data_IF_312827561827
#
_entry.id   IF_312827561827
#
_cell.length_a   1.000
_cell.length_b   1.000
_cell.length_c   1.000
_cell.angle_alpha   90.00
_cell.angle_beta   90.00
_cell.angle_gamma   90.00
#
_symmetry.space_group_name_H-M   'P 1'
#
loop_
_entity.id
_entity.type
_entity.pdbx_description
1 polymer ?
#
# COMPACT_ATOMS: atom_id res chain seq x y z
N UNK A 1 1.93 -29.11 29.88
CA UNK A 1 3.26 -28.77 28.78
C UNK A 1 2.85 -28.61 27.84
N UNK A 2 2.32 -27.11 28.42
CA UNK A 2 1.98 -25.98 26.48
C UNK A 2 3.16 -25.84 26.12
N UNK A 3 2.73 -26.54 24.61
CA UNK A 3 4.30 -26.15 23.90
C UNK A 3 3.92 -25.02 22.95
N UNK A 4 4.97 -24.14 23.03
CA UNK A 4 4.99 -23.02 22.77
C UNK A 4 4.00 -22.96 21.06
N UNK A 5 2.87 -22.36 20.62
CA UNK A 5 2.03 -22.69 19.63
C UNK A 5 2.98 -21.37 18.86
N UNK A 6 4.44 -21.79 17.80
CA UNK A 6 4.85 -21.05 17.27
C UNK A 6 4.58 -21.61 15.95
N UNK A 7 4.43 -20.67 15.04
CA UNK A 7 4.58 -20.87 13.04
C UNK A 7 5.71 -21.24 12.81
N UNK A 8 5.55 -22.18 11.89
CA UNK A 8 6.92 -22.96 11.94
C UNK A 8 6.99 -22.55 9.75
N UNK A 9 8.15 -22.83 8.95
CA UNK A 9 7.80 -22.73 7.87
C UNK A 9 7.45 -22.27 6.87
N UNK A 10 6.80 -23.02 6.38
CA UNK A 10 5.54 -22.72 5.45
C UNK A 10 4.35 -21.97 6.30
N UNK A 11 3.93 -22.29 6.96
CA UNK A 11 2.69 -21.33 7.68
C UNK A 11 3.33 -19.83 7.99
N UNK A 12 4.52 -19.91 8.11
CA UNK A 12 5.16 -18.59 8.30
C UNK A 12 5.01 -17.35 6.81
N UNK A 13 4.82 -17.80 5.55
CA UNK A 13 5.11 -17.87 4.71
C UNK A 13 3.67 -17.09 4.26
N UNK A 14 3.32 -18.57 4.40
CA UNK A 14 1.32 -18.48 4.03
C UNK A 14 0.99 -17.56 4.80
N UNK A 15 0.81 -17.42 6.02
CA UNK A 15 1.04 -16.30 7.58
C UNK A 15 0.92 -14.83 6.43
N UNK A 16 2.33 -14.64 6.10
CA UNK A 16 2.66 -13.51 5.23
C UNK A 16 2.13 -12.91 4.37
N UNK A 17 2.08 -13.78 3.85
CA UNK A 17 1.23 -13.46 2.40
C UNK A 17 -0.50 -13.05 2.97
N UNK A 18 -1.11 -13.44 3.61
CA UNK A 18 -1.99 -13.45 4.70
C UNK A 18 -2.08 -11.99 4.55
N UNK A 19 -1.20 -11.52 5.55
CA UNK A 19 -0.73 -10.13 6.19
C UNK A 19 -1.06 -9.44 5.03
N UNK A 20 -0.33 -9.14 4.08
CA UNK A 20 -0.48 -8.48 2.70
C UNK A 20 -1.28 -8.37 2.35
N UNK A 21 -2.48 -9.29 2.28
CA UNK A 21 -3.30 -9.33 1.67
C UNK A 21 -4.65 -9.01 2.61
N UNK A 22 -4.53 -9.07 3.88
CA UNK A 22 -5.27 -7.82 4.90
C UNK A 22 -5.07 -6.63 4.73
N UNK A 23 -4.22 -6.63 4.68
CA UNK A 23 -3.56 -4.68 4.54
C UNK A 23 -4.11 -4.06 3.26
N UNK A 24 -3.80 -5.12 2.24
CA UNK A 24 -3.78 -4.63 0.66
C UNK A 24 -5.29 -4.34 0.81
N UNK A 25 -6.15 -4.28 1.44
CA UNK A 25 -7.92 -4.73 1.33
C UNK A 25 -8.71 -3.79 2.62
N UNK A 26 -7.01 -2.94 3.30
CA UNK A 26 -7.70 -1.95 4.18
C UNK A 26 -7.84 -0.71 3.51
N UNK A 27 -9.00 0.09 3.15
CA UNK A 27 -8.95 1.04 2.44
C UNK A 27 -8.29 2.30 2.97
N UNK A 28 -8.49 2.62 4.50
CA UNK A 28 -7.40 3.77 4.89
C UNK A 28 -6.05 3.60 4.26
N UNK A 29 -5.12 2.62 4.35
CA UNK A 29 -3.90 2.01 4.20
C UNK A 29 -4.12 2.54 2.32
N UNK A 30 -4.43 1.73 1.64
CA UNK A 30 -4.83 2.06 0.35
C UNK A 30 -4.74 3.33 -0.12
N UNK A 31 -5.94 4.14 0.20
CA UNK A 31 -5.72 5.70 -0.13
C UNK A 31 -4.67 6.46 0.93
N UNK A 32 -3.73 5.99 1.70
CA UNK A 32 -2.58 6.70 1.92
C UNK A 32 -1.52 6.29 0.95
N UNK A 33 -1.28 5.15 0.78
CA UNK A 33 -0.28 4.86 -0.36
C UNK A 33 -0.83 5.40 -1.13
N UNK A 34 -2.02 5.28 -1.92
CA UNK A 34 -2.30 6.11 -3.66
C UNK A 34 -1.99 7.32 -3.82
N UNK A 35 -2.63 8.34 -2.64
CA UNK A 35 -1.82 9.34 -2.40
C UNK A 35 -0.96 10.05 -1.81
N UNK A 36 0.34 9.38 -1.98
CA UNK A 36 1.47 9.48 -1.13
C UNK A 36 1.26 10.34 0.50
N UNK A 37 0.48 9.91 0.94
CA UNK A 37 0.12 10.76 2.76
C UNK A 37 1.35 10.49 3.42
N UNK A 38 2.52 9.25 3.07
CA UNK A 38 3.44 9.51 3.88
C UNK A 38 4.65 9.67 3.09
N UNK A 39 4.58 10.63 1.87
CA UNK A 39 5.59 10.85 1.34
C UNK A 39 5.89 9.97 0.02
N UNK A 40 7.16 10.08 -1.15
CA UNK A 40 7.64 8.94 -1.71
C UNK A 40 7.83 7.66 -1.69
N UNK A 41 7.56 7.39 -0.51
CA UNK A 41 8.21 6.11 0.06
C UNK A 41 6.88 5.96 0.72
N UNK A 42 5.86 6.02 0.66
CA UNK A 42 4.58 5.69 1.22
C UNK A 42 4.17 4.12 1.13
N UNK A 43 4.49 3.57 -0.18
CA UNK A 43 4.73 2.28 -0.56
C UNK A 43 5.69 1.40 0.51
N UNK A 44 6.82 2.06 0.62
CA UNK A 44 7.79 1.39 1.22
C UNK A 44 7.40 1.13 2.80
N UNK A 45 6.95 2.13 3.18
CA UNK A 45 6.16 2.49 5.07
C UNK A 45 4.92 1.36 4.69
N UNK A 46 4.32 0.83 3.90
CA UNK A 46 3.35 0.03 4.03
C UNK A 46 3.48 -1.64 3.88
N UNK A 47 4.82 -1.91 2.97
CA UNK A 47 5.85 -2.95 3.15
C UNK A 47 6.16 -3.39 4.65
N UNK A 48 6.65 -2.04 4.92
CA UNK A 48 7.67 -1.78 6.80
C UNK A 48 6.47 -2.63 7.23
N UNK A 49 5.27 -1.98 7.86
CA UNK A 49 4.01 -2.38 8.63
C UNK A 49 3.66 -3.51 8.54
N UNK A 50 3.77 -4.42 7.11
CA UNK A 50 3.44 -6.18 7.12
C UNK A 50 4.99 -6.42 7.09
N UNK A 51 6.06 -6.47 7.34
CA UNK A 51 7.64 -6.76 8.35
C UNK A 51 7.26 -6.85 9.78
N UNK A 52 6.11 -5.52 10.05
CA UNK A 52 6.39 -5.40 11.73
C UNK A 52 5.10 -6.21 12.51
N UNK A 53 4.44 -6.06 11.64
CA UNK A 53 3.32 -7.27 11.81
C UNK A 53 3.60 -8.75 11.97
N UNK A 54 4.10 -9.05 11.27
CA UNK A 54 4.91 -10.43 10.83
C UNK A 54 6.31 -10.76 12.11
N UNK A 55 6.55 -9.64 12.08
CA UNK A 55 7.74 -9.99 13.15
C UNK A 55 7.45 -9.88 14.72
N UNK A 56 6.16 -8.91 14.86
CA UNK A 56 5.71 -9.05 16.45
C UNK A 56 5.23 -10.31 16.53
N UNK A 57 4.29 -10.99 15.29
CA UNK A 57 3.73 -12.34 15.47
C UNK A 57 4.81 -13.56 15.28
N UNK A 58 5.84 -13.52 15.23
CA UNK A 58 7.42 -14.56 15.40
C UNK A 58 7.97 -14.31 16.25
N UNK A 59 8.46 -13.43 16.73
CA UNK A 59 9.05 -12.61 17.59
C UNK A 59 8.70 -12.35 19.19
N UNK A 60 7.21 -12.29 19.03
CA UNK A 60 6.71 -12.14 20.40
C UNK A 60 6.47 -12.94 21.38
N UNK A 61 6.88 -13.01 22.34
CA UNK A 61 6.58 -14.32 23.52
C UNK A 61 5.26 -14.09 23.91
N UNK A 62 4.28 -15.20 24.13
CA UNK A 62 3.18 -14.99 24.72
C UNK A 62 2.96 -14.89 25.83
N UNK A 63 1.87 -14.03 26.51
CA UNK A 63 0.44 -13.76 25.45
C UNK A 63 1.05 -12.11 25.12
N UNK A 64 0.35 -13.03 23.59
CA UNK A 64 0.29 -11.96 22.97
C UNK A 64 -1.41 -11.20 22.91
N UNK A 65 -1.42 -10.01 22.93
CA UNK A 65 -2.68 -8.83 23.12
C UNK A 65 -2.55 -8.48 21.94
N UNK A 66 -4.21 -7.87 21.74
CA UNK A 66 -4.82 -7.35 20.67
C UNK A 66 -4.25 -6.03 20.55
N UNK A 67 -4.59 -5.49 21.84
CA UNK A 67 -3.87 -3.72 21.72
C UNK A 67 -2.68 -4.09 21.44
N UNK A 68 -1.17 -4.64 21.34
CA UNK A 68 -0.02 -4.32 21.02
C UNK A 68 -0.21 -4.32 19.57
N UNK A 69 -0.87 -5.21 18.93
CA UNK A 69 -0.90 -5.20 17.45
C UNK A 69 -1.99 -3.93 16.79
N UNK A 70 -2.67 -3.62 17.59
CA UNK A 70 -3.69 -2.33 17.05
C UNK A 70 -2.64 -1.05 17.20
N UNK A 71 -1.45 -1.17 18.22
CA UNK A 71 -0.56 -0.18 18.54
C UNK A 71 0.82 0.01 17.36
N UNK A 72 0.98 -1.40 16.58
CA UNK A 72 1.75 -1.37 15.79
C UNK A 72 1.19 -0.78 14.43
N UNK A 73 0.01 -1.02 14.14
CA UNK A 73 -0.99 -1.10 13.79
C UNK A 73 -1.16 0.61 13.20
N UNK A 74 -1.61 1.30 14.67
CA UNK A 74 -1.68 2.98 14.39
C UNK A 74 -0.85 3.15 14.38
N UNK A 75 0.83 3.02 14.48
CA UNK A 75 2.11 3.56 14.51
C UNK A 75 2.72 3.71 12.70
N UNK A 76 2.02 2.85 12.44
CA UNK A 76 2.11 2.11 10.56
C UNK A 76 1.28 3.28 10.43
N UNK A 77 0.31 3.50 10.76
CA UNK A 77 -0.63 4.57 9.62
C UNK A 77 -0.26 5.98 10.31
N UNK A 78 0.16 6.37 11.42
CA UNK A 78 0.88 7.60 11.77
C UNK A 78 2.02 7.83 10.76
N UNK A 79 3.15 6.68 10.59
CA UNK A 79 3.90 6.94 9.67
C UNK A 79 3.52 6.87 8.63
N UNK A 80 1.98 6.95 8.03
CA UNK A 80 1.97 7.35 6.77
C UNK A 80 1.08 8.94 6.75
N UNK A 81 1.21 9.44 7.90
CA UNK A 81 0.60 10.60 8.59
C UNK A 81 -1.09 10.73 8.13
N UNK A 82 -1.76 9.21 8.73
CA UNK A 82 -3.00 8.52 9.04
C UNK A 82 -3.36 9.57 10.75
N UNK A 83 -4.57 9.35 10.92
CA UNK A 83 -4.94 8.89 12.35
C UNK A 83 -5.92 8.23 11.80
N UNK A 84 -6.42 7.03 12.25
CA UNK A 84 -7.47 6.07 11.99
C UNK A 84 -8.41 5.91 13.23
N UNK A 85 -9.32 6.80 12.98
CA UNK A 85 -10.30 6.74 14.31
C UNK A 85 -12.26 6.15 13.17
N UNK A 86 -11.74 5.35 12.73
CA UNK A 86 -13.43 4.44 11.93
C UNK A 86 -13.11 3.15 12.59
N UNK A 87 -12.26 2.79 13.75
CA UNK A 87 -12.65 1.00 13.64
C UNK A 87 -11.78 0.30 13.38
N UNK A 88 -11.13 0.36 12.30
CA UNK A 88 -11.08 -0.05 11.34
C UNK A 88 -9.30 -0.67 11.58
N UNK A 89 -8.89 -0.48 12.67
CA UNK A 89 -7.33 -0.63 12.91
C UNK A 89 -7.72 -2.41 13.75
N UNK A 90 -8.77 -1.61 14.28
CA UNK A 90 -8.86 -2.92 15.64
C UNK A 90 -9.89 -3.90 14.81
N UNK A 91 -10.90 -3.97 13.42
CA UNK A 91 -11.36 -4.75 12.63
C UNK A 91 -10.01 -5.43 12.14
N UNK A 92 -8.49 -5.20 11.57
CA UNK A 92 -7.50 -5.50 10.77
C UNK A 92 -6.55 -6.40 12.16
N UNK A 93 -6.78 -5.95 13.13
CA UNK A 93 -5.99 -6.73 14.21
C UNK A 93 -6.84 -7.88 14.40
N UNK A 94 -8.17 -8.10 14.68
CA UNK A 94 -8.85 -9.21 14.74
C UNK A 94 -8.83 -10.14 13.84
N UNK A 95 -8.60 -10.06 12.22
CA UNK A 95 -8.66 -10.44 11.21
C UNK A 95 -7.45 -10.85 11.47
N UNK A 96 -6.66 -10.68 12.17
CA UNK A 96 -4.86 -10.87 11.56
C UNK A 96 -4.71 -11.86 13.07
N UNK A 97 -5.24 -11.84 14.39
CA UNK A 97 -5.37 -12.54 15.14
C UNK A 97 -5.67 -14.15 14.71
N UNK A 98 -7.13 -14.03 14.25
CA UNK A 98 -7.99 -15.19 13.76
C UNK A 98 -7.26 -15.90 12.87
N UNK A 99 -6.84 -15.53 11.93
CA UNK A 99 -5.84 -15.71 10.40
C UNK A 99 -4.53 -16.01 11.33
N UNK A 100 -3.64 -15.86 12.31
CA UNK A 100 -2.36 -16.60 13.17
C UNK A 100 -3.20 -17.76 13.70
N UNK A 101 -4.01 -17.94 14.47
CA UNK A 101 -4.61 -19.09 15.08
C UNK A 101 -4.96 -20.22 13.76
N UNK A 102 -5.40 -19.76 13.21
CA UNK A 102 -5.62 -20.86 11.72
C UNK A 102 -4.73 -21.15 11.43
N UNK A 103 -3.57 -20.39 10.81
CA UNK A 103 -1.88 -20.66 10.39
C UNK A 103 -1.60 -22.06 11.50
N UNK A 104 -1.82 -21.72 13.00
CA UNK A 104 -1.11 -22.83 13.84
C UNK A 104 -1.63 -24.18 13.80
N UNK A 105 -3.40 -24.19 13.75
CA UNK A 105 -4.09 -25.27 13.30
C UNK A 105 -3.67 -25.87 12.13
N UNK A 106 -2.90 -24.93 10.92
CA UNK A 106 -2.22 -25.73 9.58
C UNK A 106 -3.70 -25.33 8.76
N UNK A 107 -4.53 -24.88 9.69
CA UNK A 107 -6.00 -24.30 8.12
C UNK A 107 -5.84 -23.36 7.49
N UNK A 108 -5.01 -23.19 6.44
CA UNK A 108 -5.03 -22.26 5.49
C UNK A 108 -6.02 -21.64 4.73
N UNK A 109 -7.20 -22.17 4.57
CA UNK A 109 -8.52 -21.85 3.95
C UNK A 109 -9.23 -20.61 3.71
N UNK A 110 -8.95 -19.55 4.59
CA UNK A 110 -9.19 -18.41 5.22
C UNK A 110 -8.24 -17.48 4.26
N UNK A 111 -7.20 -17.58 4.21
CA UNK A 111 -6.25 -17.39 3.16
C UNK A 111 -5.91 -17.12 1.76
N UNK A 112 -6.44 -18.87 1.36
CA UNK A 112 -6.76 -19.03 0.07
C UNK A 112 -8.01 -18.54 -0.42
N UNK A 113 -9.14 -17.90 0.11
CA UNK A 113 -10.67 -17.58 0.24
C UNK A 113 -10.35 -16.14 -0.38
N UNK A 114 -9.08 -15.47 0.18
CA UNK A 114 -8.69 -13.96 0.57
C UNK A 114 -8.40 -13.78 -0.46
N UNK A 115 -7.04 -14.45 -1.08
CA UNK A 115 -6.09 -14.42 -2.16
C UNK A 115 -7.13 -14.74 -3.32
N UNK A 116 -8.40 -15.04 -3.50
CA UNK A 116 -9.29 -15.61 -4.72
C UNK A 116 -10.43 -14.07 -4.97
N UNK A 117 -10.47 -13.52 -3.45
CA UNK A 117 -11.35 -12.33 -3.67
C UNK A 117 -10.48 -10.90 -3.63
N UNK A 118 -9.14 -11.40 -3.47
CA UNK A 118 -8.15 -10.34 -3.87
C UNK A 118 -7.53 -9.94 -5.93
N UNK A 119 -7.67 -11.26 -5.89
CA UNK A 119 -7.19 -11.72 -8.01
C UNK A 119 -9.06 -11.14 -8.56
N UNK A 120 -10.39 -11.14 -8.01
CA UNK A 120 -11.43 -10.18 -8.64
C UNK A 120 -11.50 -9.12 -8.13
N UNK A 121 -10.87 -8.69 -6.82
CA UNK A 121 -10.96 -7.14 -6.76
C UNK A 121 -10.02 -6.40 -7.57
N UNK A 122 -9.31 -7.24 -7.94
CA UNK A 122 -8.11 -6.49 -9.05
C UNK A 122 -8.52 -6.17 -10.42
N UNK A 123 -9.50 -7.44 -10.90
CA UNK A 123 -10.18 -7.30 -11.86
C UNK A 123 -10.82 -6.34 -12.34
N UNK A 124 -11.74 -5.67 -11.22
CA UNK A 124 -12.77 -4.60 -11.34
C UNK A 124 -12.44 -3.45 -10.37
N UNK A 125 -11.40 -2.38 -11.04
CA UNK A 125 -10.90 -1.36 -10.22
C UNK A 125 -12.36 -0.53 -9.92
N UNK A 126 -12.16 -0.49 -8.57
CA UNK A 126 -13.01 0.68 -7.69
C UNK A 126 -13.02 2.01 -8.25
N UNK A 127 -14.44 1.97 -9.20
CA UNK A 127 -14.94 3.32 -9.87
C UNK A 127 -14.63 4.20 -9.38
N UNK A 128 -13.89 5.76 -8.93
CA UNK A 128 -13.87 6.34 -8.22
C UNK A 128 -15.58 6.92 -8.28
N UNK A 129 -16.63 6.97 -7.62
CA UNK A 129 -17.69 7.40 -7.60
C UNK A 129 -17.41 8.73 -7.06
N UNK A 130 -17.49 9.82 -8.00
CA UNK A 130 -17.51 10.68 -7.72
C UNK A 130 -18.72 11.18 -7.34
N UNK A 131 -19.73 11.65 -6.83
CA UNK A 131 -20.81 12.35 -6.27
C UNK A 131 -21.32 13.29 -7.14
N UNK A 132 -21.69 13.49 -8.38
CA UNK A 132 -22.01 14.48 -8.92
C UNK A 132 -23.92 13.67 -8.65
N UNK A 133 -24.29 14.25 -7.76
CA UNK A 133 -25.89 14.20 -7.05
C UNK A 133 -26.35 14.72 -8.18
N UNK A 134 -26.97 13.62 -9.02
CA UNK A 134 -28.37 13.63 -10.17
C UNK A 134 -28.76 12.01 -9.41
N UNK A 135 -29.60 11.92 -9.38
CA UNK A 135 -30.48 10.77 -9.36
C UNK A 135 -31.49 10.53 -10.89
N UNK A 136 -30.68 9.35 -11.18
CA UNK A 136 -31.79 8.69 -11.41
C UNK A 136 -31.57 7.03 -11.76
N UNK A 137 -32.36 6.59 -10.92
CA UNK A 137 -32.90 5.10 -10.97
C UNK A 137 -33.08 4.16 -11.80
N UNK A 138 -32.64 3.62 -12.79
CA UNK A 138 -33.04 2.44 -13.82
C UNK A 138 -32.62 1.88 -13.91
N UNK A 139 -33.33 0.11 -12.88
CA UNK A 139 -32.62 -1.33 -12.94
C UNK A 139 -33.48 -1.41 -14.39
N UNK A 140 -32.39 -2.38 -14.95
CA UNK A 140 -32.31 -2.70 -16.24
C UNK A 140 -31.56 -4.47 -16.09
N UNK A 141 -32.21 -5.65 -15.87
CA UNK A 141 -31.52 -6.93 -16.19
C UNK A 141 -31.90 -7.27 -17.43
N UNK A 142 -30.56 -7.27 -17.98
CA UNK A 142 -30.76 -8.28 -19.74
C UNK A 142 -29.85 -9.46 -19.92
N UNK A 143 -29.99 -10.62 -18.96
CA UNK A 143 -29.18 -11.44 -19.39
C UNK A 143 -29.67 -11.68 -20.92
N UNK A 144 -29.33 -12.11 -22.32
CA UNK A 144 -29.17 -12.93 -23.30
C UNK A 144 -28.08 -12.89 -24.08
N UNK A 145 -27.82 -14.16 -24.40
CA UNK A 145 -26.60 -15.38 -24.92
C UNK A 145 -26.18 -15.14 -26.36
N UNK A 146 -24.86 -15.31 -26.07
CA UNK A 146 -23.94 -15.69 -27.77
C UNK A 146 -24.70 -15.64 -29.30
N UNK A 147 -24.19 -14.93 -29.78
CA UNK A 147 -24.42 -15.02 -31.16
C UNK A 147 -22.50 -14.99 -31.97
N UNK A 148 -22.04 -16.01 -32.18
CA UNK A 148 -21.17 -16.55 -33.20
C UNK A 148 -21.15 -15.42 -34.43
N UNK A 149 -20.24 -15.11 -34.30
CA UNK A 149 -20.10 -13.94 -35.77
C UNK A 149 -18.28 -13.88 -36.03
N UNK A 150 -17.96 -15.13 -36.29
CA UNK A 150 -16.30 -14.91 -37.68
C UNK A 150 -16.33 -13.93 -38.39
N UNK A 151 -15.64 -12.71 -38.45
CA UNK A 151 -15.45 -12.51 -39.24
C UNK A 151 -13.46 -11.68 -39.64
N UNK A 152 -12.96 -12.34 -39.94
CA UNK A 152 -11.39 -11.43 -40.33
C UNK A 152 -11.44 -10.05 -40.40
N UNK A 153 -10.39 -9.04 -40.48
CA UNK A 153 -9.79 -8.76 -41.25
C UNK A 153 -8.47 -7.92 -40.69
N UNK A 154 -7.27 -7.91 -40.91
CA UNK A 154 -6.30 -7.15 -40.95
C UNK A 154 -5.75 -5.91 -40.10
N UNK A 155 -4.62 -6.10 -38.99
CA UNK A 155 -3.75 -5.72 -38.66
C UNK A 155 -2.49 -5.20 -39.73
N UNK A 156 -2.19 -4.03 -39.42
CA UNK A 156 -0.83 -3.58 -40.43
C UNK A 156 0.72 -4.06 -39.26
N UNK A 157 1.40 -5.01 -40.25
CA UNK A 157 2.80 -4.95 -39.65
C UNK A 157 3.10 -3.40 -39.58
N UNK A 158 3.57 -2.89 -38.69
CA UNK A 158 3.93 -1.32 -38.34
C UNK A 158 5.46 -1.75 -38.38
N UNK A 159 6.42 -1.73 -39.41
CA UNK A 159 7.95 -1.84 -39.34
C UNK A 159 8.49 -1.17 -38.17
N UNK A 160 8.85 -0.88 -37.30
CA UNK A 160 9.67 -0.67 -35.87
C UNK A 160 10.99 -0.44 -36.42
N UNK A 161 11.98 0.52 -37.52
CA UNK A 161 13.40 0.40 -37.37
C UNK A 161 14.23 0.30 -35.98
N UNK A 162 14.77 -0.56 -36.07
CA UNK A 162 15.69 -1.01 -34.77
C UNK A 162 16.99 0.04 -34.93
N UNK A 163 16.67 0.54 -34.05
CA UNK A 163 18.32 1.81 -33.52
C UNK A 163 18.58 1.18 -32.44
N UNK A 164 20.18 0.30 -33.47
CA UNK A 164 21.34 -0.68 -32.96
C UNK A 164 22.31 0.35 -32.06
N UNK A 165 21.62 0.67 -30.38
CA UNK A 165 22.58 1.45 -30.14
C UNK A 165 23.54 0.75 -29.19
N UNK A 166 24.60 0.29 -29.49
CA UNK A 166 25.75 -1.11 -28.45
C UNK A 166 27.05 -0.02 -28.89
N UNK A 167 27.59 0.97 -27.90
CA UNK A 167 28.89 1.56 -28.00
C UNK A 167 28.95 1.06 -26.61
N UNK A 168 30.20 0.41 -26.70
CA UNK A 168 31.02 -0.19 -25.27
C UNK A 168 31.20 0.78 -24.03
N UNK A 169 31.22 0.31 -22.77
CA UNK A 169 32.10 0.46 -21.79
C UNK A 169 32.99 1.19 -21.51
N UNK A 170 32.98 2.05 -21.01
CA UNK A 170 34.48 1.99 -19.59
C UNK A 170 34.00 2.46 -18.92
N UNK A 171 34.67 1.39 -17.59
CA UNK A 171 35.19 1.09 -16.48
C UNK A 171 35.93 2.30 -15.62
N UNK A 172 35.86 2.98 -14.17
CA UNK A 172 36.60 3.17 -13.50
C UNK A 172 36.25 4.36 -12.70
N UNK A 173 37.02 4.34 -11.44
CA UNK A 173 36.07 5.57 -10.31
C UNK A 173 37.65 6.44 -10.06
N UNK A 174 36.95 7.34 -9.18
CA UNK A 174 37.84 8.32 -8.59
C UNK A 174 37.31 8.65 -6.96
N UNK A 175 37.77 7.65 -6.36
CA UNK A 175 37.94 7.96 -5.06
C UNK A 175 38.30 9.77 -4.21
N UNK A 176 37.54 10.09 -3.75
CA UNK A 176 38.18 10.98 -1.93
C UNK A 176 38.23 12.11 -2.55
N UNK A 177 37.04 12.98 -1.48
CA UNK A 177 38.03 13.43 -0.35
C UNK A 177 37.06 14.63 -0.02
N UNK A 178 36.68 14.95 0.96
CA UNK A 178 35.86 15.71 2.04
C UNK A 178 36.93 16.67 2.70
N UNK A 179 37.25 17.92 2.60
CA UNK A 179 36.54 18.58 4.22
C UNK A 179 36.27 19.75 4.33
N UNK A 180 35.46 19.80 5.38
CA UNK A 180 34.90 20.32 6.13
C UNK A 180 34.95 22.36 6.30
N UNK A 181 34.17 22.82 6.42
CA UNK A 181 34.22 24.23 6.80
C UNK A 181 32.71 24.25 7.67
N UNK A 182 32.91 24.08 8.47
CA UNK A 182 32.95 24.77 10.07
C UNK A 182 31.80 26.34 10.12
N UNK A 183 31.00 25.99 11.30
CA UNK A 183 30.52 27.11 12.11
C UNK A 183 29.22 28.18 10.97
N UNK A 184 27.86 28.33 12.49
CA UNK A 184 27.23 28.59 12.71
C UNK A 184 27.10 30.24 11.89
N UNK A 185 25.45 30.49 11.82
CA UNK A 185 24.67 31.70 11.78
C UNK A 185 23.55 31.43 11.48
N UNK A 186 22.60 31.81 12.37
CA UNK A 186 20.94 32.45 12.42
C UNK A 186 20.15 32.26 11.55
N UNK A 187 18.83 31.71 12.40
CA UNK A 187 17.69 31.89 11.79
C UNK A 187 17.00 33.00 11.49
N UNK A 188 17.28 33.70 10.50
CA UNK A 188 16.63 34.73 9.86
C UNK A 188 15.25 34.27 8.94
N UNK A 189 14.17 34.03 9.15
CA UNK A 189 12.85 33.42 8.94
C UNK A 189 12.09 35.40 8.79
N UNK A 190 12.59 35.51 7.36
CA UNK A 190 12.20 37.16 6.83
C UNK A 190 10.50 37.33 6.84
N UNK A 191 10.18 37.79 7.80
CA UNK A 191 8.60 38.63 7.91
C UNK A 191 8.33 39.39 6.84
N UNK A 192 7.54 38.91 5.50
CA UNK A 192 7.04 39.82 4.37
C UNK A 192 5.71 40.40 5.03
N UNK A 193 5.93 42.03 4.74
CA UNK A 193 5.20 42.72 5.41
C UNK A 193 4.18 43.21 3.86
N UNK A 194 2.53 42.94 4.03
CA UNK A 194 2.12 42.79 3.04
C UNK A 194 2.18 44.32 2.61
N UNK A 195 2.23 45.01 1.92
CA UNK A 195 2.34 46.58 1.35
C UNK A 195 1.07 46.76 0.40
N UNK A 196 -0.02 46.98 1.50
CA UNK A 196 -1.47 47.52 0.69
C UNK A 196 -1.09 49.14 -0.06
N UNK A 197 -1.31 49.15 -1.44
CA UNK A 197 -1.10 50.06 -2.20
C UNK A 197 -2.38 50.97 -1.73
N UNK A 198 -2.53 52.25 -1.29
CA UNK A 198 -3.49 53.48 -1.27
C UNK A 198 -2.86 54.86 -1.88
N UNK A 199 -3.39 54.85 -2.80
CA UNK A 199 -2.96 55.28 -4.28
C UNK A 199 -2.73 56.77 -3.99
N UNK A 200 -3.02 57.89 -5.08
CA UNK A 200 -2.63 59.06 -4.63
C UNK A 200 -3.37 59.96 -6.19
N UNK A 201 -4.51 60.15 -6.89
CA UNK A 201 -4.43 61.22 -8.05
C UNK A 201 -3.32 62.61 -7.40
N UNK A 202 -2.90 62.84 -8.52
CA UNK A 202 -3.10 64.37 -9.23
C UNK A 202 -2.37 64.39 -10.59
#
# INVERSE_FOLDING_TARGET
MDGLRVLQGDAIRVFNEGIGLVLSRWSALQTAVENEWGGRDSKLKAHQLADDVLSWFTISKEPRYIDDLEAILDEGMLSLNVEVEDGSVEEVAENLMVMHEECLEGNFRSIEILKEANLKQAAHPRVAQIVNDDEDEDEDDDNDENIIGASNSSNMDVDIPKSESDMNSVNRPVNGTLPKVAAEADDEWTVVSNRRNKGRKN
#
